data_IF_659685325431
#
_entry.id   IF_659685325431
#
_cell.length_a   1.000
_cell.length_b   1.000
_cell.length_c   1.000
_cell.angle_alpha   90.00
_cell.angle_beta   90.00
_cell.angle_gamma   90.00
#
_symmetry.space_group_name_H-M   'P 1'
#
loop_
_entity.id
_entity.type
_entity.pdbx_description
1 polymer ?
#
# COMPACT_ATOMS: atom_id res chain seq x y z
N UNK A 1 10.06 -23.46 11.15
CA UNK A 1 9.74 -22.56 11.01
C UNK A 1 7.60 -22.78 11.33
N UNK A 2 7.85 -21.59 12.15
CA UNK A 2 5.84 -21.36 11.58
C UNK A 2 5.75 -19.82 11.69
N UNK A 3 4.34 -19.70 11.27
CA UNK A 3 4.06 -18.34 10.40
C UNK A 3 4.52 -17.22 11.45
N UNK A 4 4.24 -17.39 12.99
CA UNK A 4 4.72 -16.60 13.39
C UNK A 4 6.14 -15.61 13.80
N UNK A 5 6.99 -17.18 13.77
CA UNK A 5 8.34 -17.26 13.48
C UNK A 5 8.63 -16.83 12.56
N UNK A 6 8.23 -16.88 11.62
CA UNK A 6 8.47 -15.86 10.15
C UNK A 6 8.27 -14.42 10.19
N UNK A 7 7.27 -13.53 10.88
CA UNK A 7 7.24 -12.72 11.18
C UNK A 7 7.81 -12.07 12.27
N UNK A 8 8.39 -12.29 13.19
CA UNK A 8 9.36 -11.88 13.96
C UNK A 8 10.47 -11.95 13.14
N UNK A 9 11.26 -13.07 12.91
CA UNK A 9 11.84 -12.65 11.45
C UNK A 9 12.12 -11.71 10.75
N UNK A 10 11.00 -11.31 9.62
CA UNK A 10 10.37 -10.68 8.61
C UNK A 10 10.90 -9.10 9.40
N UNK A 11 10.25 -8.58 10.58
CA UNK A 11 10.52 -7.81 11.24
C UNK A 11 12.18 -7.25 11.91
N UNK A 12 13.21 -8.55 12.50
CA UNK A 12 14.44 -8.09 12.53
C UNK A 12 15.38 -8.45 10.92
N UNK A 13 14.89 -8.83 10.09
CA UNK A 13 15.82 -8.67 8.84
C UNK A 13 15.47 -7.17 8.64
N UNK A 14 13.98 -6.62 8.75
CA UNK A 14 13.80 -5.18 8.36
C UNK A 14 14.70 -3.45 9.56
N UNK A 15 14.60 -4.50 10.47
CA UNK A 15 15.50 -3.73 11.11
C UNK A 15 17.13 -3.60 11.32
N UNK A 16 17.39 -4.83 10.79
CA UNK A 16 18.70 -4.72 10.13
C UNK A 16 19.22 -4.04 9.18
N UNK A 17 20.39 -3.46 9.39
CA UNK A 17 21.34 -3.03 8.34
C UNK A 17 21.75 -3.30 7.41
N UNK A 18 21.71 -4.90 7.27
CA UNK A 18 22.58 -5.57 6.75
C UNK A 18 21.95 -6.36 5.36
N UNK A 19 22.33 -6.38 4.33
CA UNK A 19 21.90 -7.55 3.05
C UNK A 19 21.23 -8.57 3.36
N UNK A 20 19.85 -9.32 3.22
CA UNK A 20 19.07 -10.10 3.31
C UNK A 20 19.93 -11.63 3.49
N UNK A 21 20.64 -12.04 2.50
CA UNK A 21 21.51 -13.20 2.42
C UNK A 21 22.43 -13.24 4.12
N UNK A 22 23.30 -12.12 4.06
CA UNK A 22 24.19 -11.79 4.90
C UNK A 22 23.22 -12.12 6.34
N UNK A 23 22.06 -11.66 6.12
CA UNK A 23 21.75 -11.97 7.70
C UNK A 23 20.91 -13.10 8.37
N UNK A 24 20.67 -13.52 7.18
CA UNK A 24 19.92 -15.26 7.29
C UNK A 24 21.41 -16.21 7.71
N UNK A 25 22.22 -15.55 6.88
CA UNK A 25 23.59 -16.85 7.25
C UNK A 25 23.96 -16.54 8.62
N UNK A 26 24.06 -15.42 9.23
CA UNK A 26 24.48 -15.13 10.50
C UNK A 26 22.98 -15.94 11.86
N UNK A 27 22.06 -16.07 10.87
CA UNK A 27 21.41 -16.54 12.51
C UNK A 27 21.04 -18.05 12.35
N UNK A 28 21.49 -18.84 10.84
CA UNK A 28 21.58 -19.85 10.54
C UNK A 28 20.42 -20.34 9.54
N UNK A 29 19.79 -18.90 9.43
CA UNK A 29 18.50 -20.06 8.17
C UNK A 29 19.11 -19.74 6.83
N UNK A 30 18.82 -21.09 6.04
CA UNK A 30 18.51 -21.07 4.61
C UNK A 30 17.82 -20.03 3.65
N UNK A 31 18.28 -19.68 2.70
CA UNK A 31 17.30 -18.46 1.81
C UNK A 31 16.03 -19.19 1.23
N UNK A 32 15.96 -20.24 0.88
CA UNK A 32 15.35 -21.13 0.05
C UNK A 32 13.79 -21.34 1.21
N UNK A 33 14.33 -21.25 2.74
CA UNK A 33 13.55 -21.64 4.12
C UNK A 33 13.19 -20.37 3.84
N UNK A 34 13.51 -18.98 4.10
CA UNK A 34 12.74 -17.83 3.90
C UNK A 34 12.03 -17.65 2.63
N UNK A 35 12.77 -17.46 1.40
CA UNK A 35 11.66 -17.65 0.63
C UNK A 35 10.59 -18.75 0.43
N UNK A 36 10.52 -19.54 0.42
CA UNK A 36 9.35 -19.85 1.05
C UNK A 36 8.51 -19.80 1.75
N UNK A 37 8.74 -19.23 3.03
CA UNK A 37 7.76 -18.69 3.94
C UNK A 37 7.58 -16.65 3.67
N UNK A 38 8.07 -16.26 2.72
CA UNK A 38 7.89 -14.59 1.88
C UNK A 38 6.80 -15.02 0.94
N UNK A 39 6.74 -16.27 0.18
CA UNK A 39 6.06 -16.16 -0.54
C UNK A 39 4.19 -16.91 0.11
N UNK A 40 4.57 -17.84 0.79
CA UNK A 40 3.41 -18.42 1.62
C UNK A 40 2.72 -17.33 2.34
N UNK A 41 3.25 -16.05 2.77
CA UNK A 41 2.52 -15.41 3.54
C UNK A 41 2.15 -13.87 2.93
N UNK A 42 2.86 -13.62 1.80
CA UNK A 42 2.44 -13.33 0.93
C UNK A 42 1.00 -13.55 0.08
N UNK A 43 1.36 -14.84 -0.15
CA UNK A 43 0.04 -15.07 -0.88
C UNK A 43 -1.34 -15.34 0.41
N UNK A 44 -1.06 -15.12 1.51
CA UNK A 44 -2.42 -15.02 2.39
C UNK A 44 -2.35 -13.40 2.93
N UNK A 45 -1.22 -12.59 2.75
CA UNK A 45 -1.57 -11.09 2.59
C UNK A 45 -2.14 -10.42 1.45
N UNK A 46 -1.86 -11.18 0.25
CA UNK A 46 -3.06 -10.55 -1.04
C UNK A 46 -4.59 -11.55 -1.24
N UNK A 47 -5.18 -12.50 -0.70
CA UNK A 47 -5.89 -13.03 0.13
C UNK A 47 -7.14 -12.03 0.88
N UNK A 48 -6.37 -11.22 2.44
CA UNK A 48 -6.73 -10.68 2.96
C UNK A 48 -6.54 -9.07 2.19
N UNK A 49 -8.37 -8.20 1.33
CA UNK A 49 -8.46 -7.59 0.29
C UNK A 49 -7.64 -6.80 1.06
N UNK A 50 -6.65 -5.80 0.42
CA UNK A 50 -5.36 -4.83 0.73
C UNK A 50 -6.28 -3.75 0.61
N UNK A 51 -6.63 -3.42 1.70
CA UNK A 51 -7.49 -2.01 2.44
C UNK A 51 -6.86 -0.85 1.22
N UNK A 52 -7.46 -0.06 0.65
CA UNK A 52 -6.95 1.18 -0.28
C UNK A 52 -6.02 2.01 0.85
N UNK A 53 -5.13 2.25 -0.13
CA UNK A 53 -3.80 3.02 0.21
C UNK A 53 -4.68 4.40 1.36
N UNK A 54 -4.25 4.90 2.23
CA UNK A 54 -5.00 6.15 2.97
C UNK A 54 -4.79 7.12 1.92
N UNK A 55 -5.88 7.66 1.54
CA UNK A 55 -5.93 9.14 1.22
C UNK A 55 -5.91 10.32 1.75
N UNK A 56 -4.94 11.38 1.64
CA UNK A 56 -4.31 12.31 2.35
C UNK A 56 -4.84 13.82 1.97
N UNK A 57 -5.74 14.43 1.91
CA UNK A 57 -6.06 15.57 1.30
C UNK A 57 -5.32 16.89 1.67
N UNK A 58 -4.04 17.27 0.94
CA UNK A 58 -3.87 18.89 0.49
C UNK A 58 -4.61 19.97 0.41
N UNK A 59 -4.29 20.54 0.71
CA UNK A 59 -5.54 22.35 0.24
C UNK A 59 -4.25 22.74 -1.16
N UNK A 60 -5.12 22.76 -2.03
CA UNK A 60 -4.43 23.11 -3.40
C UNK A 60 -3.66 24.10 -3.38
N UNK A 61 -2.56 24.60 -3.96
CA UNK A 61 -2.24 25.20 -4.65
C UNK A 61 -2.37 25.66 -6.15
N UNK A 62 -3.44 26.56 -6.78
CA UNK A 62 -3.09 26.72 -7.76
C UNK A 62 -2.30 26.60 -8.40
N UNK A 63 -1.96 25.70 -9.65
CA UNK A 63 -1.34 25.30 -11.11
C UNK A 63 -2.46 25.30 -12.09
N UNK A 64 -2.07 26.70 -12.82
CA UNK A 64 -2.71 26.07 -13.99
C UNK A 64 -2.30 25.39 -15.09
N UNK A 65 -2.90 24.12 -15.87
CA UNK A 65 -2.92 24.09 -16.98
C UNK A 65 -3.67 24.12 -18.13
N UNK A 66 -3.23 25.05 -18.80
CA UNK A 66 -3.54 24.68 -20.58
C UNK A 66 -3.71 22.87 -21.37
N UNK A 67 -3.99 22.20 -20.74
CA UNK A 67 -4.32 21.03 -21.55
C UNK A 67 -5.72 20.71 -21.28
N UNK A 68 -6.43 20.58 -22.65
CA UNK A 68 -8.03 20.45 -22.28
C UNK A 68 -8.58 19.30 -20.72
N UNK A 69 -8.55 20.05 -20.13
CA UNK A 69 -9.34 18.72 -18.84
C UNK A 69 -10.60 17.86 -19.44
N UNK A 70 -10.39 17.07 -19.51
CA UNK A 70 -11.73 15.90 -19.36
C UNK A 70 -12.93 16.55 -18.56
N UNK A 71 -14.10 17.03 -18.47
CA UNK A 71 -14.86 17.30 -17.15
C UNK A 71 -15.15 15.71 -16.39
N UNK A 72 -14.66 16.23 -15.06
CA UNK A 72 -15.00 15.72 -14.34
C UNK A 72 -14.26 15.44 -13.08
N UNK A 73 -14.21 14.92 -12.17
CA UNK A 73 -13.08 14.80 -11.09
C UNK A 73 -11.97 14.06 -11.07
N UNK A 74 -11.10 14.90 -10.54
CA UNK A 74 -9.53 13.93 -10.55
C UNK A 74 -9.02 14.13 -8.68
N UNK A 75 -8.49 12.84 -8.61
CA UNK A 75 -7.83 12.75 -7.36
C UNK A 75 -6.84 12.76 -7.26
N UNK A 76 -5.69 13.22 -6.34
CA UNK A 76 -4.51 12.97 -6.70
C UNK A 76 -3.90 12.40 -4.61
N UNK A 77 -3.74 11.45 -5.14
CA UNK A 77 -2.79 10.74 -4.30
C UNK A 77 -1.57 11.12 -3.51
N UNK A 78 -1.28 11.33 -2.35
CA UNK A 78 0.18 11.71 -1.76
C UNK A 78 1.37 11.25 -2.35
N UNK A 79 1.39 10.13 -2.71
CA UNK A 79 2.55 9.50 -3.89
C UNK A 79 2.80 9.86 -5.03
N UNK A 80 1.88 11.06 -5.30
CA UNK A 80 2.15 11.01 -6.71
C UNK A 80 0.87 10.34 -8.13
N UNK A 81 0.37 9.56 -7.51
CA UNK A 81 -0.96 8.83 -8.54
C UNK A 81 -1.79 10.26 -8.81
N UNK A 82 -2.50 10.23 -10.16
CA UNK A 82 -3.69 10.92 -10.23
C UNK A 82 -4.58 10.05 -10.55
N UNK A 83 -6.01 10.04 -9.75
CA UNK A 83 -6.89 9.31 -10.99
C UNK A 83 -8.28 10.42 -11.44
N UNK A 84 -8.59 10.20 -12.61
CA UNK A 84 -9.72 10.82 -13.14
C UNK A 84 -11.16 10.18 -13.15
N UNK A 85 -11.92 10.98 -13.15
CA UNK A 85 -13.17 10.10 -13.01
C UNK A 85 -13.73 10.92 -14.28
N UNK A 86 -14.53 10.70 -14.94
CA UNK A 86 -15.45 11.54 -15.92
C UNK A 86 -16.75 11.91 -15.75
N UNK A 87 -17.36 12.87 -16.04
CA UNK A 87 -18.69 13.71 -15.87
C UNK A 87 -20.07 12.83 -15.19
N UNK A 88 -20.31 13.18 -14.12
CA UNK A 88 -21.23 12.66 -13.18
C UNK A 88 -20.77 11.52 -12.30
N UNK A 89 -19.71 11.38 -12.31
CA UNK A 89 -19.33 10.30 -11.12
C UNK A 89 -18.85 10.88 -9.80
N UNK A 90 -19.26 12.29 -9.37
CA UNK A 90 -19.44 12.37 -8.31
C UNK A 90 -19.40 12.37 -6.98
N UNK A 91 -21.26 11.28 -7.09
CA UNK A 91 -21.68 10.73 -6.14
C UNK A 91 -20.86 9.17 -5.64
N UNK A 92 -21.03 8.58 -7.10
CA UNK A 92 -20.07 7.44 -6.66
C UNK A 92 -18.82 7.18 -5.96
N UNK A 93 -17.62 8.20 -6.44
CA UNK A 93 -16.73 8.90 -5.60
C UNK A 93 -17.02 9.33 -4.51
N UNK A 94 -18.52 10.34 -3.96
CA UNK A 94 -18.51 10.57 -3.12
C UNK A 94 -19.07 9.21 -1.67
N UNK A 95 -19.38 8.23 -2.40
CA UNK A 95 -20.24 7.32 -1.74
C UNK A 95 -18.57 6.66 -1.43
N UNK A 96 -17.65 6.07 -2.05
CA UNK A 96 -16.73 5.51 -2.02
C UNK A 96 -15.89 6.25 -0.96
N UNK A 97 -15.61 7.25 -1.02
CA UNK A 97 -14.77 8.29 0.11
C UNK A 97 -15.58 7.62 1.61
N UNK A 98 -17.18 7.94 2.00
CA UNK A 98 -17.88 7.52 2.59
C UNK A 98 -17.69 6.21 3.28
N UNK A 99 -17.67 5.37 2.59
CA UNK A 99 -17.46 4.21 2.97
C UNK A 99 -16.10 4.39 3.21
N UNK A 100 -14.60 4.42 2.80
CA UNK A 100 -13.44 4.25 3.22
C UNK A 100 -13.14 5.28 4.26
N UNK A 101 -13.61 6.17 4.82
CA UNK A 101 -13.92 6.65 6.15
C UNK A 101 -14.68 6.56 7.23
N UNK A 102 -15.48 5.71 6.96
CA UNK A 102 -16.70 4.81 8.15
C UNK A 102 -15.74 3.97 9.32
N UNK A 103 -14.66 3.83 8.32
CA UNK A 103 -13.59 2.69 9.59
C UNK A 103 -12.43 3.52 10.23
N UNK A 104 -12.53 4.79 10.82
CA UNK A 104 -11.79 5.52 10.43
C UNK A 104 -11.28 5.24 12.00
N UNK A 105 -10.20 4.42 12.22
CA UNK A 105 -9.05 4.61 13.51
C UNK A 105 -8.26 5.46 13.14
N UNK A 106 -8.69 7.05 13.78
CA UNK A 106 -8.32 8.25 13.64
C UNK A 106 -6.51 7.80 14.83
#
# INVERSE_FOLDING_TARGET
>A
MNRLVFEELELQVQQSSLPLKSYLQQIGVRYSTYHYWHRKCFVDRTSVKQGLAPISFKQSVESSPEEQVPHGVAVLFPNGPRAHFGNGSEEILMKLFTQSLRGGHV
#
